data_IF_153710794268
#
_entry.id   IF_153710794268
#
_cell.length_a   1.000
_cell.length_b   1.000
_cell.length_c   1.000
_cell.angle_alpha   90.00
_cell.angle_beta   90.00
_cell.angle_gamma   90.00
#
_symmetry.space_group_name_H-M   'P 1'
#
loop_
_entity.id
_entity.type
_entity.pdbx_description
1 polymer ?
2 non-polymer ?
3 non-polymer ?
4 non-polymer ?
5 water ?
#
# COMPACT_ATOMS: atom_id res chain seq x y z
N UNK A 1 24.16 14.58 -1.23
CA UNK A 1 23.89 13.78 -0.04
C UNK A 1 24.40 12.35 -0.25
N UNK A 2 24.64 11.65 0.84
CA UNK A 2 25.23 10.32 0.78
C UNK A 2 24.43 9.35 1.64
N UNK A 3 24.02 8.22 1.05
CA UNK A 3 23.42 7.11 1.77
C UNK A 3 24.46 6.01 1.92
N UNK A 4 24.68 5.56 3.16
CA UNK A 4 25.67 4.53 3.44
C UNK A 4 25.06 3.42 4.28
N UNK A 5 25.32 2.18 3.90
CA UNK A 5 25.07 1.03 4.76
C UNK A 5 26.40 0.42 5.15
N UNK A 6 26.56 0.09 6.43
CA UNK A 6 27.83 -0.43 6.93
C UNK A 6 27.60 -1.73 7.67
N UNK A 7 28.37 -2.76 7.29
CA UNK A 7 28.43 -4.02 8.05
C UNK A 7 27.04 -4.61 8.29
N UNK A 8 26.17 -4.47 7.31
CA UNK A 8 24.86 -5.10 7.39
C UNK A 8 24.99 -6.62 7.46
N UNK A 9 24.12 -7.25 8.24
CA UNK A 9 24.04 -8.70 8.31
C UNK A 9 22.62 -9.11 8.61
N UNK A 10 22.21 -10.25 8.06
CA UNK A 10 20.89 -10.81 8.30
C UNK A 10 20.97 -12.32 8.19
N UNK A 11 20.35 -13.02 9.13
CA UNK A 11 20.25 -14.48 9.09
C UNK A 11 18.79 -14.88 9.12
N UNK A 12 18.45 -15.95 8.39
CA UNK A 12 17.14 -16.57 8.45
C UNK A 12 17.32 -18.02 8.87
N UNK A 13 16.69 -18.40 9.97
CA UNK A 13 16.77 -19.78 10.47
C UNK A 13 18.22 -20.23 10.62
N UNK A 14 19.07 -19.35 11.12
CA UNK A 14 20.46 -19.68 11.34
C UNK A 14 21.35 -19.58 10.11
N UNK A 15 20.80 -19.24 8.95
CA UNK A 15 21.56 -19.14 7.71
C UNK A 15 21.81 -17.66 7.43
N UNK A 16 23.07 -17.27 7.29
CA UNK A 16 23.43 -15.86 7.10
C UNK A 16 23.34 -15.53 5.62
N UNK A 17 22.23 -14.90 5.23
CA UNK A 17 22.04 -14.60 3.81
C UNK A 17 22.65 -13.26 3.41
N UNK A 18 22.95 -12.38 4.36
CA UNK A 18 23.74 -11.17 4.15
C UNK A 18 24.73 -11.08 5.30
N UNK A 19 26.01 -10.85 4.98
CA UNK A 19 27.06 -10.84 6.00
C UNK A 19 28.10 -9.77 5.66
N UNK A 20 28.19 -8.74 6.49
CA UNK A 20 29.26 -7.75 6.42
C UNK A 20 29.23 -6.99 5.09
N UNK A 21 28.04 -6.55 4.71
CA UNK A 21 27.87 -5.81 3.46
C UNK A 21 27.87 -4.31 3.78
N UNK A 22 28.75 -3.57 3.11
CA UNK A 22 28.79 -2.13 3.19
C UNK A 22 28.69 -1.57 1.77
N UNK A 23 27.97 -0.46 1.63
CA UNK A 23 27.87 0.19 0.33
C UNK A 23 27.47 1.64 0.55
N UNK A 24 27.62 2.42 -0.52
CA UNK A 24 27.30 3.83 -0.48
C UNK A 24 26.80 4.28 -1.84
N UNK A 25 25.89 5.25 -1.82
CA UNK A 25 25.37 5.88 -3.05
C UNK A 25 25.20 7.35 -2.76
N UNK A 26 25.75 8.19 -3.63
CA UNK A 26 25.63 9.64 -3.51
C UNK A 26 24.64 10.19 -4.52
N UNK A 27 24.10 11.36 -4.20
CA UNK A 27 23.23 12.07 -5.14
C UNK A 27 23.89 12.16 -6.51
N UNK A 28 23.09 11.93 -7.56
CA UNK A 28 23.57 12.13 -8.91
C UNK A 28 24.38 11.01 -9.51
N UNK A 29 24.35 9.82 -8.93
CA UNK A 29 24.97 8.66 -9.57
C UNK A 29 24.02 7.47 -9.53
N UNK A 30 24.22 6.55 -10.48
CA UNK A 30 23.56 5.25 -10.50
C UNK A 30 24.57 4.21 -10.03
N UNK A 31 24.27 3.56 -8.93
CA UNK A 31 25.13 2.56 -8.31
C UNK A 31 24.41 1.22 -8.38
N UNK A 32 25.12 0.19 -8.84
CA UNK A 32 24.54 -1.14 -8.94
C UNK A 32 24.86 -2.03 -7.76
N UNK A 33 23.92 -2.90 -7.42
CA UNK A 33 24.13 -4.01 -6.48
C UNK A 33 23.69 -5.27 -7.22
N UNK A 34 24.65 -6.02 -7.76
CA UNK A 34 24.39 -7.02 -8.78
C UNK A 34 24.94 -8.35 -8.33
N UNK A 35 24.26 -9.43 -8.72
CA UNK A 35 24.68 -10.77 -8.36
C UNK A 35 23.57 -11.77 -8.57
N UNK A 36 23.87 -13.07 -8.37
CA UNK A 36 22.91 -14.13 -8.69
C UNK A 36 21.65 -14.03 -7.85
N UNK A 37 20.59 -14.68 -8.33
CA UNK A 37 19.40 -14.87 -7.53
C UNK A 37 19.76 -15.51 -6.19
N UNK A 38 19.16 -15.01 -5.12
CA UNK A 38 19.42 -15.53 -3.80
C UNK A 38 20.72 -15.07 -3.18
N UNK A 39 21.44 -14.13 -3.81
CA UNK A 39 22.69 -13.65 -3.24
C UNK A 39 22.48 -12.70 -2.05
N UNK A 40 21.27 -12.23 -1.82
CA UNK A 40 20.97 -11.31 -0.74
C UNK A 40 20.74 -9.84 -1.15
N UNK A 41 20.45 -9.56 -2.41
CA UNK A 41 20.26 -8.18 -2.86
C UNK A 41 19.02 -7.56 -2.23
N UNK A 42 17.90 -8.27 -2.27
CA UNK A 42 16.65 -7.75 -1.71
C UNK A 42 16.75 -7.62 -0.19
N UNK A 43 17.32 -8.64 0.47
CA UNK A 43 17.50 -8.55 1.91
C UNK A 43 18.31 -7.32 2.29
N UNK A 44 19.34 -7.00 1.50
CA UNK A 44 20.12 -5.80 1.74
C UNK A 44 19.27 -4.54 1.61
N UNK A 45 18.47 -4.45 0.55
CA UNK A 45 17.54 -3.34 0.40
C UNK A 45 16.56 -3.28 1.57
N UNK A 46 16.00 -4.43 1.96
CA UNK A 46 15.06 -4.43 3.07
C UNK A 46 15.69 -3.75 4.29
N UNK A 47 16.94 -4.08 4.58
CA UNK A 47 17.60 -3.51 5.76
C UNK A 47 17.88 -2.04 5.58
N UNK A 48 18.19 -1.60 4.35
CA UNK A 48 18.42 -0.18 4.11
C UNK A 48 17.12 0.60 4.26
N UNK A 49 16.03 0.06 3.70
CA UNK A 49 14.73 0.73 3.70
C UNK A 49 14.05 0.63 5.07
N UNK A 50 14.34 -0.40 5.85
CA UNK A 50 13.74 -0.57 7.15
C UNK A 50 12.64 -1.59 7.22
N UNK A 51 12.56 -2.52 6.26
CA UNK A 51 11.45 -3.44 6.15
C UNK A 51 11.63 -4.68 7.02
N UNK A 52 12.87 -5.13 7.20
CA UNK A 52 13.13 -6.24 8.13
C UNK A 52 14.18 -5.77 9.13
N UNK A 53 14.14 -6.25 10.37
CA UNK A 53 15.16 -5.86 11.33
C UNK A 53 16.51 -6.42 10.91
N UNK A 54 17.55 -5.60 11.02
CA UNK A 54 18.87 -6.09 10.70
C UNK A 54 19.48 -6.78 11.92
N UNK A 55 20.37 -7.74 11.67
CA UNK A 55 21.08 -8.38 12.76
C UNK A 55 22.31 -7.59 13.18
N UNK A 56 22.94 -6.89 12.25
CA UNK A 56 24.08 -6.05 12.53
C UNK A 56 24.11 -4.94 11.49
N UNK A 57 24.86 -3.88 11.79
CA UNK A 57 25.16 -2.85 10.83
C UNK A 57 24.45 -1.53 11.13
N UNK A 58 24.67 -0.57 10.22
CA UNK A 58 24.23 0.80 10.39
C UNK A 58 23.77 1.34 9.05
N UNK A 59 22.75 2.19 9.08
CA UNK A 59 22.32 2.96 7.91
C UNK A 59 22.45 4.43 8.26
N UNK A 60 23.06 5.20 7.35
CA UNK A 60 23.51 6.55 7.61
C UNK A 60 23.16 7.41 6.40
N UNK A 61 22.65 8.61 6.66
CA UNK A 61 22.53 9.64 5.63
C UNK A 61 23.33 10.84 6.11
N UNK A 62 24.29 11.28 5.28
CA UNK A 62 25.26 12.30 5.65
C UNK A 62 25.79 12.02 7.06
N UNK A 63 25.60 12.93 8.02
CA UNK A 63 26.13 12.74 9.37
C UNK A 63 25.13 12.09 10.33
N UNK A 64 23.98 11.63 9.83
CA UNK A 64 22.88 11.12 10.63
C UNK A 64 22.83 9.61 10.55
N UNK A 65 23.03 8.93 11.68
CA UNK A 65 22.78 7.50 11.73
C UNK A 65 21.29 7.29 11.96
N UNK A 66 20.62 6.67 11.01
CA UNK A 66 19.18 6.47 11.05
C UNK A 66 18.83 5.00 11.26
N UNK A 67 19.77 4.21 11.81
CA UNK A 67 19.53 2.79 11.99
C UNK A 67 18.27 2.53 12.79
N UNK A 68 17.96 3.37 13.77
CA UNK A 68 16.84 3.10 14.67
C UNK A 68 15.50 3.55 14.12
N UNK A 69 15.47 4.25 12.98
CA UNK A 69 14.22 4.78 12.45
C UNK A 69 13.48 3.70 11.66
N UNK A 70 12.17 3.57 11.84
CA UNK A 70 11.40 2.63 11.05
C UNK A 70 11.22 3.14 9.62
N UNK A 71 10.67 2.25 8.79
CA UNK A 71 10.55 2.49 7.36
C UNK A 71 10.00 3.88 7.04
N UNK A 72 8.82 4.19 7.57
CA UNK A 72 8.20 5.44 7.14
C UNK A 72 8.96 6.66 7.65
N UNK A 73 9.67 6.55 8.79
CA UNK A 73 10.50 7.66 9.22
C UNK A 73 11.74 7.79 8.36
N UNK A 74 12.30 6.68 7.88
CA UNK A 74 13.42 6.76 6.94
C UNK A 74 12.98 7.38 5.62
N UNK A 75 11.76 7.06 5.18
CA UNK A 75 11.22 7.67 3.97
C UNK A 75 11.22 9.20 4.08
N UNK A 76 10.74 9.73 5.21
CA UNK A 76 10.75 11.18 5.40
C UNK A 76 12.16 11.75 5.28
N UNK A 77 13.20 10.96 5.62
CA UNK A 77 14.59 11.40 5.49
C UNK A 77 15.09 11.35 4.05
N UNK A 78 14.30 10.81 3.11
CA UNK A 78 14.65 10.87 1.71
C UNK A 78 14.85 9.54 1.01
N UNK A 79 14.60 8.42 1.68
CA UNK A 79 14.78 7.11 1.06
C UNK A 79 13.48 6.72 0.35
N UNK A 80 13.58 6.50 -0.96
CA UNK A 80 12.52 5.93 -1.77
C UNK A 80 12.84 4.51 -2.19
N UNK A 81 11.83 3.76 -2.61
CA UNK A 81 11.97 2.32 -2.75
C UNK A 81 11.00 1.80 -3.80
N UNK A 82 11.53 0.99 -4.73
CA UNK A 82 10.70 0.28 -5.70
C UNK A 82 10.75 -1.20 -5.41
N UNK A 83 9.67 -1.82 -4.94
CA UNK A 83 9.68 -3.27 -4.68
C UNK A 83 10.02 -4.09 -5.92
N UNK A 84 10.57 -5.28 -5.67
CA UNK A 84 10.99 -6.16 -6.76
C UNK A 84 9.80 -6.63 -7.59
N UNK A 85 8.77 -7.15 -6.95
CA UNK A 85 7.62 -7.57 -7.72
C UNK A 85 6.57 -6.46 -7.71
N UNK A 86 5.48 -6.68 -8.44
CA UNK A 86 4.42 -5.69 -8.48
C UNK A 86 4.14 -5.17 -7.08
N UNK A 87 3.95 -3.85 -6.98
CA UNK A 87 3.42 -3.26 -5.76
C UNK A 87 2.32 -2.24 -6.04
N UNK A 88 2.00 -1.99 -7.32
CA UNK A 88 0.90 -1.08 -7.64
C UNK A 88 -0.36 -1.58 -6.92
N UNK A 89 -1.19 -0.64 -6.47
CA UNK A 89 -2.48 -1.01 -5.90
C UNK A 89 -3.40 -1.44 -7.03
N UNK A 90 -3.72 -2.74 -7.06
CA UNK A 90 -4.27 -3.38 -8.26
C UNK A 90 -5.67 -2.91 -8.60
N UNK A 91 -6.49 -2.52 -7.62
CA UNK A 91 -7.85 -2.08 -7.87
C UNK A 91 -8.07 -0.60 -7.58
N UNK A 92 -7.01 0.19 -7.60
CA UNK A 92 -7.11 1.63 -7.54
C UNK A 92 -6.64 2.20 -8.87
N UNK A 93 -7.24 3.32 -9.29
CA UNK A 93 -6.81 3.95 -10.53
C UNK A 93 -5.35 4.36 -10.43
N UNK A 94 -4.75 4.63 -11.59
CA UNK A 94 -3.42 5.21 -11.59
C UNK A 94 -3.41 6.49 -10.76
N UNK A 95 -4.41 7.35 -10.98
CA UNK A 95 -4.50 8.61 -10.24
C UNK A 95 -4.56 8.36 -8.74
N UNK A 96 -5.43 7.45 -8.31
CA UNK A 96 -5.55 7.20 -6.88
C UNK A 96 -4.27 6.58 -6.32
N UNK A 97 -3.53 5.82 -7.15
CA UNK A 97 -2.23 5.30 -6.72
C UNK A 97 -1.27 6.43 -6.40
N UNK A 98 -1.21 7.46 -7.26
CA UNK A 98 -0.37 8.61 -6.99
C UNK A 98 -0.85 9.37 -5.76
N UNK A 99 -2.17 9.52 -5.61
CA UNK A 99 -2.74 10.28 -4.49
C UNK A 99 -2.57 9.56 -3.16
N UNK A 100 -2.47 8.23 -3.17
CA UNK A 100 -2.15 7.51 -1.95
C UNK A 100 -0.88 8.03 -1.31
N UNK A 101 0.11 8.44 -2.10
CA UNK A 101 1.35 9.00 -1.57
C UNK A 101 1.31 10.51 -1.47
N UNK A 102 0.79 11.20 -2.49
CA UNK A 102 0.70 12.66 -2.43
C UNK A 102 -0.09 13.15 -1.23
N UNK A 103 -0.98 12.30 -0.66
CA UNK A 103 -1.74 12.74 0.50
C UNK A 103 -0.87 12.93 1.74
N UNK A 104 0.33 12.32 1.78
CA UNK A 104 1.23 12.56 2.91
C UNK A 104 2.15 13.76 2.68
N UNK A 105 2.05 14.44 1.54
CA UNK A 105 2.83 15.66 1.29
C UNK A 105 2.12 16.82 1.97
N UNK A 106 2.51 17.09 3.22
CA UNK A 106 1.90 18.18 3.96
C UNK A 106 2.30 19.56 3.41
N UNK A 107 3.36 19.62 2.62
CA UNK A 107 3.82 20.85 2.00
C UNK A 107 2.97 21.28 0.81
N UNK A 108 1.92 20.53 0.46
CA UNK A 108 1.14 20.82 -0.73
C UNK A 108 -0.33 21.01 -0.38
N UNK A 109 -0.95 22.02 -1.00
CA UNK A 109 -2.39 22.25 -0.87
C UNK A 109 -3.16 21.23 -1.71
N UNK A 110 -4.49 21.26 -1.59
CA UNK A 110 -5.32 20.42 -2.43
C UNK A 110 -4.98 20.63 -3.91
N UNK A 111 -5.01 21.87 -4.36
CA UNK A 111 -4.73 22.16 -5.77
C UNK A 111 -3.30 21.75 -6.16
N UNK A 112 -2.36 21.91 -5.23
CA UNK A 112 -0.97 21.61 -5.57
C UNK A 112 -0.75 20.11 -5.71
N UNK A 113 -1.43 19.31 -4.90
CA UNK A 113 -1.34 17.85 -5.09
C UNK A 113 -1.90 17.45 -6.45
N UNK A 114 -3.05 18.01 -6.82
CA UNK A 114 -3.60 17.72 -8.15
C UNK A 114 -2.61 18.13 -9.23
N UNK A 115 -2.02 19.33 -9.09
CA UNK A 115 -0.96 19.75 -9.99
C UNK A 115 0.19 18.73 -10.01
N UNK A 116 0.62 18.31 -8.82
CA UNK A 116 1.79 17.43 -8.75
C UNK A 116 1.46 16.06 -9.33
N UNK A 117 0.23 15.57 -9.09
CA UNK A 117 -0.19 14.32 -9.71
C UNK A 117 -0.19 14.44 -11.21
N UNK A 118 -0.67 15.59 -11.73
CA UNK A 118 -0.69 15.81 -13.18
C UNK A 118 0.72 15.89 -13.75
N UNK A 119 1.64 16.55 -13.04
CA UNK A 119 3.02 16.66 -13.51
C UNK A 119 3.68 15.28 -13.55
N UNK A 120 3.48 14.49 -12.50
CA UNK A 120 4.03 13.15 -12.47
C UNK A 120 3.48 12.30 -13.60
N UNK A 121 2.18 12.43 -13.92
CA UNK A 121 1.64 11.61 -15.01
C UNK A 121 2.23 12.02 -16.35
N UNK A 122 2.40 13.33 -16.58
CA UNK A 122 3.07 13.78 -17.78
C UNK A 122 4.52 13.31 -17.81
N UNK A 123 5.24 13.51 -16.71
CA UNK A 123 6.65 13.16 -16.65
C UNK A 123 6.90 11.69 -16.99
N UNK A 124 6.03 10.80 -16.51
CA UNK A 124 6.23 9.37 -16.73
C UNK A 124 5.33 8.81 -17.83
N UNK A 125 4.70 9.67 -18.61
CA UNK A 125 3.94 9.23 -19.79
C UNK A 125 2.87 8.22 -19.39
N UNK A 126 2.06 8.60 -18.40
CA UNK A 126 0.96 7.75 -17.96
C UNK A 126 -0.36 8.53 -17.89
N UNK A 127 -0.40 9.73 -18.46
CA UNK A 127 -1.61 10.54 -18.28
C UNK A 127 -2.80 9.97 -19.03
N UNK A 128 -2.59 9.19 -20.09
CA UNK A 128 -3.70 8.47 -20.73
C UNK A 128 -4.23 7.31 -19.86
N UNK A 129 -3.63 7.06 -18.69
CA UNK A 129 -4.00 5.94 -17.84
C UNK A 129 -4.68 6.40 -16.55
N UNK A 130 -5.01 7.69 -16.46
CA UNK A 130 -5.49 8.31 -15.23
C UNK A 130 -6.47 7.43 -14.47
N UNK A 131 -7.58 7.05 -15.10
CA UNK A 131 -8.60 6.28 -14.40
C UNK A 131 -8.47 4.78 -14.61
N UNK A 132 -7.44 4.32 -15.32
CA UNK A 132 -7.22 2.89 -15.47
C UNK A 132 -6.86 2.25 -14.14
N UNK A 133 -7.45 1.10 -13.87
CA UNK A 133 -7.11 0.32 -12.68
C UNK A 133 -5.69 -0.21 -12.80
N UNK A 134 -4.98 -0.25 -11.66
CA UNK A 134 -3.61 -0.74 -11.68
C UNK A 134 -3.48 -2.10 -12.32
N UNK A 135 -4.44 -2.99 -12.06
CA UNK A 135 -4.37 -4.34 -12.60
C UNK A 135 -4.44 -4.37 -14.12
N UNK A 136 -5.09 -3.38 -14.72
CA UNK A 136 -5.31 -3.41 -16.16
C UNK A 136 -4.11 -2.92 -16.96
N UNK A 137 -3.00 -2.60 -16.31
CA UNK A 137 -1.84 -2.07 -17.00
C UNK A 137 -0.86 -3.19 -17.33
N UNK A 138 -0.12 -3.01 -18.42
CA UNK A 138 0.98 -3.88 -18.76
C UNK A 138 2.06 -3.79 -17.69
N UNK A 139 3.00 -4.74 -17.73
CA UNK A 139 4.09 -4.70 -16.75
C UNK A 139 4.88 -3.41 -16.81
N UNK A 140 5.17 -2.92 -18.02
CA UNK A 140 5.92 -1.68 -18.16
C UNK A 140 5.16 -0.46 -17.69
N UNK A 141 3.86 -0.37 -18.03
CA UNK A 141 3.04 0.73 -17.53
C UNK A 141 2.95 0.73 -16.00
N UNK A 142 2.69 -0.45 -15.43
CA UNK A 142 2.67 -0.57 -13.97
C UNK A 142 3.98 -0.11 -13.37
N UNK A 143 5.10 -0.51 -13.97
CA UNK A 143 6.40 -0.09 -13.49
C UNK A 143 6.54 1.43 -13.51
N UNK A 144 6.07 2.10 -14.58
CA UNK A 144 6.17 3.56 -14.61
C UNK A 144 5.31 4.20 -13.52
N UNK A 145 4.12 3.65 -13.27
CA UNK A 145 3.26 4.16 -12.21
C UNK A 145 3.91 3.95 -10.84
N UNK A 146 4.48 2.77 -10.62
CA UNK A 146 5.16 2.49 -9.36
C UNK A 146 6.32 3.44 -9.11
N UNK A 147 7.08 3.78 -10.15
CA UNK A 147 8.20 4.72 -9.97
C UNK A 147 7.67 6.13 -9.74
N UNK A 148 6.67 6.55 -10.51
CA UNK A 148 6.04 7.84 -10.25
C UNK A 148 5.50 7.90 -8.83
N UNK A 149 4.93 6.79 -8.35
CA UNK A 149 4.33 6.80 -7.02
C UNK A 149 5.39 6.98 -5.94
N UNK A 150 6.58 6.40 -6.14
CA UNK A 150 7.67 6.59 -5.20
C UNK A 150 8.19 8.02 -5.25
N UNK A 151 8.27 8.60 -6.45
CA UNK A 151 8.72 9.98 -6.59
C UNK A 151 7.74 10.97 -5.98
N UNK A 152 6.45 10.61 -5.86
CA UNK A 152 5.52 11.54 -5.23
C UNK A 152 5.95 11.92 -3.84
N UNK A 153 6.76 11.08 -3.19
CA UNK A 153 7.29 11.37 -1.86
C UNK A 153 8.50 12.30 -1.88
N UNK A 154 9.03 12.63 -3.05
CA UNK A 154 10.18 13.51 -3.16
C UNK A 154 11.41 12.92 -2.47
N UNK A 155 11.79 11.68 -2.77
CA UNK A 155 12.97 11.09 -2.12
C UNK A 155 14.26 11.73 -2.61
N UNK A 156 15.32 11.55 -1.82
CA UNK A 156 16.68 11.90 -2.24
C UNK A 156 17.45 10.71 -2.80
N UNK A 157 17.09 9.50 -2.38
CA UNK A 157 17.66 8.27 -2.90
C UNK A 157 16.50 7.36 -3.28
N UNK A 158 16.68 6.56 -4.33
CA UNK A 158 15.68 5.58 -4.71
C UNK A 158 16.36 4.24 -4.94
N UNK A 159 15.87 3.22 -4.26
CA UNK A 159 16.38 1.86 -4.40
C UNK A 159 15.45 1.10 -5.34
N UNK A 160 15.93 0.81 -6.55
CA UNK A 160 15.17 0.11 -7.59
C UNK A 160 15.51 -1.37 -7.53
N UNK A 161 14.58 -2.19 -7.05
CA UNK A 161 14.84 -3.61 -6.90
C UNK A 161 14.41 -4.29 -8.20
N UNK A 162 15.39 -4.55 -9.06
CA UNK A 162 15.19 -5.26 -10.32
C UNK A 162 14.07 -4.61 -11.13
N UNK A 163 14.24 -3.36 -11.55
CA UNK A 163 13.15 -2.64 -12.20
C UNK A 163 12.75 -3.19 -13.56
N UNK A 164 13.61 -3.97 -14.22
CA UNK A 164 13.32 -4.50 -15.54
C UNK A 164 12.55 -5.82 -15.50
N UNK A 165 12.43 -6.46 -14.35
CA UNK A 165 11.76 -7.74 -14.28
C UNK A 165 10.28 -7.60 -14.61
N UNK A 166 9.77 -8.53 -15.41
CA UNK A 166 8.36 -8.53 -15.78
C UNK A 166 7.97 -7.47 -16.79
N UNK A 167 8.94 -6.82 -17.43
CA UNK A 167 8.71 -5.72 -18.35
C UNK A 167 9.17 -6.17 -19.73
N UNK A 168 8.34 -5.91 -20.75
CA UNK A 168 8.66 -6.32 -22.12
C UNK A 168 9.89 -5.57 -22.63
N UNK A 169 10.53 -6.08 -23.69
CA UNK A 169 11.75 -5.45 -24.21
C UNK A 169 11.64 -3.96 -24.50
N UNK A 170 10.55 -3.48 -25.10
CA UNK A 170 10.43 -2.06 -25.42
C UNK A 170 10.32 -1.24 -24.15
N UNK A 171 9.54 -1.70 -23.17
CA UNK A 171 9.42 -0.97 -21.92
C UNK A 171 10.75 -0.92 -21.16
N UNK A 172 11.60 -1.94 -21.30
CA UNK A 172 12.90 -1.90 -20.66
C UNK A 172 13.66 -0.64 -21.07
N UNK A 173 13.66 -0.34 -22.38
CA UNK A 173 14.34 0.86 -22.86
C UNK A 173 13.78 2.09 -22.15
N UNK A 174 12.47 2.14 -22.00
CA UNK A 174 11.87 3.32 -21.41
C UNK A 174 12.23 3.45 -19.94
N UNK A 175 12.30 2.32 -19.23
CA UNK A 175 12.72 2.36 -17.82
C UNK A 175 14.17 2.82 -17.70
N UNK A 176 15.03 2.42 -18.65
CA UNK A 176 16.41 2.87 -18.64
C UNK A 176 16.50 4.39 -18.79
N UNK A 177 15.70 4.96 -19.68
CA UNK A 177 15.70 6.42 -19.83
C UNK A 177 15.16 7.10 -18.58
N UNK A 178 14.18 6.48 -17.92
CA UNK A 178 13.68 7.01 -16.65
C UNK A 178 14.81 7.05 -15.62
N UNK A 179 15.57 5.96 -15.53
CA UNK A 179 16.67 5.86 -14.57
C UNK A 179 17.68 6.98 -14.80
N UNK A 180 18.06 7.22 -16.07
CA UNK A 180 18.98 8.33 -16.36
C UNK A 180 18.38 9.66 -15.95
N UNK A 181 17.09 9.86 -16.17
CA UNK A 181 16.44 11.12 -15.82
C UNK A 181 16.40 11.31 -14.31
N UNK A 182 16.07 10.25 -13.57
CA UNK A 182 16.13 10.33 -12.11
C UNK A 182 17.52 10.74 -11.63
N UNK A 183 18.57 10.17 -12.24
CA UNK A 183 19.94 10.54 -11.89
C UNK A 183 20.24 11.98 -12.27
N UNK A 184 19.84 12.41 -13.48
CA UNK A 184 20.03 13.80 -13.87
C UNK A 184 19.27 14.76 -12.97
N UNK A 185 18.20 14.31 -12.32
CA UNK A 185 17.43 15.13 -11.38
C UNK A 185 18.09 15.28 -10.01
N UNK A 186 19.21 14.61 -9.76
CA UNK A 186 19.89 14.74 -8.49
C UNK A 186 19.69 13.61 -7.52
N UNK A 187 18.89 12.59 -7.87
CA UNK A 187 18.72 11.44 -6.99
C UNK A 187 19.94 10.54 -7.06
N UNK A 188 20.29 9.96 -5.90
CA UNK A 188 21.17 8.82 -5.88
C UNK A 188 20.34 7.57 -6.14
N UNK A 189 20.74 6.78 -7.11
CA UNK A 189 19.96 5.64 -7.56
C UNK A 189 20.77 4.38 -7.30
N UNK A 190 20.19 3.48 -6.52
CA UNK A 190 20.75 2.15 -6.25
C UNK A 190 19.86 1.11 -6.95
N UNK A 191 20.46 0.29 -7.82
CA UNK A 191 19.70 -0.62 -8.66
C UNK A 191 20.29 -2.03 -8.57
N UNK A 192 19.41 -3.03 -8.43
CA UNK A 192 19.82 -4.42 -8.37
C UNK A 192 19.49 -5.14 -9.67
N UNK A 193 20.27 -6.17 -9.98
CA UNK A 193 19.99 -7.08 -11.09
C UNK A 193 20.81 -8.35 -10.88
N UNK A 194 20.32 -9.46 -11.44
CA UNK A 194 21.13 -10.64 -11.60
C UNK A 194 21.78 -10.72 -12.97
N UNK A 195 21.30 -9.95 -13.94
CA UNK A 195 21.89 -9.89 -15.28
C UNK A 195 22.92 -8.78 -15.26
N UNK A 196 24.18 -9.17 -15.03
CA UNK A 196 25.23 -8.20 -14.69
C UNK A 196 25.55 -7.29 -15.87
N UNK A 197 25.77 -7.88 -17.05
CA UNK A 197 26.25 -7.07 -18.16
C UNK A 197 25.23 -6.01 -18.57
N UNK A 198 23.95 -6.38 -18.67
CA UNK A 198 22.95 -5.41 -19.11
C UNK A 198 22.86 -4.22 -18.17
N UNK A 199 22.60 -4.49 -16.88
CA UNK A 199 22.43 -3.40 -15.93
C UNK A 199 23.75 -2.68 -15.66
N UNK A 200 24.87 -3.39 -15.74
CA UNK A 200 26.16 -2.76 -15.52
C UNK A 200 26.37 -1.56 -16.45
N UNK A 201 25.86 -1.65 -17.68
CA UNK A 201 26.09 -0.57 -18.63
C UNK A 201 25.48 0.76 -18.17
N UNK A 202 24.44 0.73 -17.34
CA UNK A 202 23.80 1.97 -16.91
C UNK A 202 24.33 2.47 -15.58
N UNK A 203 25.27 1.75 -14.96
CA UNK A 203 25.79 2.12 -13.66
C UNK A 203 27.08 2.92 -13.82
N UNK A 204 27.29 3.90 -12.93
CA UNK A 204 28.61 4.50 -12.84
C UNK A 204 29.60 3.55 -12.17
N UNK A 205 29.14 2.81 -11.16
CA UNK A 205 29.94 1.78 -10.49
C UNK A 205 28.98 0.76 -9.92
N UNK A 206 29.50 -0.39 -9.51
CA UNK A 206 28.63 -1.40 -8.94
C UNK A 206 29.38 -2.25 -7.92
N UNK A 207 28.63 -2.73 -6.94
CA UNK A 207 29.04 -3.79 -6.03
C UNK A 207 28.52 -5.12 -6.55
N UNK A 208 29.34 -6.15 -6.46
CA UNK A 208 28.95 -7.50 -6.84
C UNK A 208 28.81 -8.33 -5.57
N UNK A 209 27.68 -9.00 -5.42
CA UNK A 209 27.41 -9.79 -4.23
C UNK A 209 27.20 -11.24 -4.63
N UNK A 210 27.69 -12.15 -3.78
CA UNK A 210 27.61 -13.57 -4.03
C UNK A 210 27.43 -14.26 -2.68
N UNK A 211 26.38 -15.06 -2.56
CA UNK A 211 26.09 -15.82 -1.34
C UNK A 211 26.22 -14.92 -0.10
N UNK A 212 25.61 -13.75 -0.17
CA UNK A 212 25.57 -12.88 0.99
C UNK A 212 26.81 -12.04 1.26
N UNK A 213 27.83 -12.11 0.41
CA UNK A 213 29.10 -11.41 0.61
C UNK A 213 29.38 -10.48 -0.56
N UNK A 214 29.95 -9.32 -0.27
CA UNK A 214 30.50 -8.46 -1.33
C UNK A 214 31.79 -9.04 -1.84
N UNK A 215 31.90 -9.23 -3.15
CA UNK A 215 33.12 -9.79 -3.71
C UNK A 215 33.89 -8.81 -4.60
N UNK A 216 33.26 -7.71 -5.03
CA UNK A 216 33.99 -6.77 -5.88
C UNK A 216 33.22 -5.47 -5.96
N UNK A 217 33.95 -4.39 -6.24
CA UNK A 217 33.36 -3.10 -6.55
C UNK A 217 34.22 -2.44 -7.62
N UNK A 218 33.57 -1.75 -8.55
CA UNK A 218 34.31 -1.00 -9.55
C UNK A 218 33.37 -0.42 -10.58
N UNK A 219 33.96 0.35 -11.49
CA UNK A 219 33.27 0.78 -12.70
C UNK A 219 32.94 -0.46 -13.52
N UNK A 220 32.05 -0.35 -14.51
CA UNK A 220 31.72 -1.53 -15.33
C UNK A 220 32.94 -2.19 -15.94
N UNK A 221 33.90 -1.40 -16.40
CA UNK A 221 35.08 -1.99 -17.02
C UNK A 221 35.94 -2.72 -16.00
N UNK A 222 36.07 -2.15 -14.79
CA UNK A 222 36.81 -2.84 -13.73
C UNK A 222 36.11 -4.12 -13.32
N UNK A 223 34.78 -4.09 -13.20
CA UNK A 223 34.01 -5.27 -12.81
C UNK A 223 34.22 -6.39 -13.83
N UNK A 224 34.18 -6.07 -15.12
CA UNK A 224 34.30 -7.11 -16.13
C UNK A 224 35.71 -7.67 -16.27
N UNK A 225 36.68 -7.10 -15.57
CA UNK A 225 38.04 -7.61 -15.57
C UNK A 225 38.48 -8.04 -14.18
N UNK A 226 37.56 -8.05 -13.22
CA UNK A 226 37.91 -8.33 -11.84
C UNK A 226 38.05 -9.84 -11.63
N UNK A 227 39.17 -10.26 -11.04
CA UNK A 227 39.44 -11.69 -10.92
C UNK A 227 38.50 -12.36 -9.93
N UNK A 228 38.06 -11.64 -8.88
CA UNK A 228 37.10 -12.24 -7.96
C UNK A 228 35.73 -12.38 -8.60
N UNK A 229 35.33 -11.39 -9.39
CA UNK A 229 34.11 -11.54 -10.18
C UNK A 229 34.23 -12.72 -11.13
N UNK A 230 35.37 -12.83 -11.80
CA UNK A 230 35.58 -13.88 -12.78
C UNK A 230 35.56 -15.26 -12.13
N UNK A 231 36.23 -15.43 -10.99
CA UNK A 231 36.24 -16.76 -10.39
C UNK A 231 34.88 -17.12 -9.79
N UNK A 232 33.91 -16.21 -9.81
CA UNK A 232 32.55 -16.54 -9.39
C UNK A 232 31.66 -16.95 -10.56
N UNK A 233 31.93 -16.48 -11.78
CA UNK A 233 31.12 -16.77 -12.95
C UNK A 233 31.85 -17.67 -13.95
N UNK A 234 32.80 -18.47 -13.48
CA UNK A 234 33.64 -19.29 -14.36
C UNK A 234 32.86 -19.96 -15.49
N UNK B 1 -22.74 11.86 13.58
CA UNK B 1 -22.56 12.10 12.15
C UNK B 1 -23.38 11.08 11.37
N UNK B 2 -23.66 11.41 10.11
CA UNK B 2 -24.53 10.59 9.26
C UNK B 2 -23.93 10.48 7.86
N UNK B 3 -23.81 9.26 7.35
CA UNK B 3 -23.38 8.99 5.99
C UNK B 3 -24.57 8.49 5.17
N UNK B 4 -24.78 9.10 4.01
CA UNK B 4 -25.94 8.81 3.17
C UNK B 4 -25.49 8.60 1.74
N UNK B 5 -26.01 7.55 1.11
CA UNK B 5 -25.86 7.34 -0.32
C UNK B 5 -27.26 7.31 -0.92
N UNK B 6 -27.48 8.14 -1.94
CA UNK B 6 -28.80 8.32 -2.54
C UNK B 6 -28.77 7.92 -4.00
N UNK B 7 -29.73 7.07 -4.40
CA UNK B 7 -30.02 6.84 -5.81
C UNK B 7 -28.78 6.38 -6.60
N UNK B 8 -27.95 5.57 -5.96
CA UNK B 8 -26.76 5.05 -6.65
C UNK B 8 -27.16 4.06 -7.75
N UNK B 9 -26.41 4.10 -8.85
CA UNK B 9 -26.61 3.15 -9.92
C UNK B 9 -25.28 2.93 -10.62
N UNK B 10 -25.14 1.75 -11.23
CA UNK B 10 -23.93 1.40 -11.95
C UNK B 10 -24.26 0.31 -12.96
N UNK B 11 -23.82 0.51 -14.19
CA UNK B 11 -23.98 -0.48 -15.24
C UNK B 11 -22.62 -1.04 -15.65
N UNK B 12 -22.59 -2.30 -16.04
CA UNK B 12 -21.43 -2.89 -16.70
C UNK B 12 -21.91 -3.59 -17.96
N UNK B 13 -21.16 -3.44 -19.04
CA UNK B 13 -21.48 -4.10 -20.31
C UNK B 13 -22.95 -3.95 -20.67
N UNK B 14 -23.51 -2.77 -20.37
CA UNK B 14 -24.88 -2.46 -20.76
C UNK B 14 -25.95 -2.93 -19.79
N UNK B 15 -25.57 -3.45 -18.62
CA UNK B 15 -26.50 -4.03 -17.64
C UNK B 15 -26.37 -3.31 -16.31
N UNK B 16 -27.51 -3.04 -15.67
CA UNK B 16 -27.51 -2.37 -14.38
C UNK B 16 -27.16 -3.40 -13.31
N UNK B 17 -26.02 -3.23 -12.64
CA UNK B 17 -25.66 -4.12 -11.55
C UNK B 17 -25.99 -3.49 -10.20
N UNK B 18 -26.11 -2.18 -10.13
CA UNK B 18 -26.71 -1.46 -9.01
C UNK B 18 -27.75 -0.54 -9.61
N UNK B 19 -28.99 -0.63 -9.13
CA UNK B 19 -30.08 0.19 -9.65
C UNK B 19 -30.85 0.84 -8.51
N UNK B 20 -30.55 2.11 -8.25
CA UNK B 20 -31.31 2.94 -7.33
C UNK B 20 -31.20 2.43 -5.88
N UNK B 21 -29.96 2.35 -5.40
CA UNK B 21 -29.67 1.97 -4.02
C UNK B 21 -29.41 3.24 -3.21
N UNK B 22 -30.23 3.44 -2.17
CA UNK B 22 -30.03 4.50 -1.19
C UNK B 22 -29.84 3.87 0.18
N UNK B 23 -29.01 4.47 1.02
CA UNK B 23 -28.88 3.98 2.37
C UNK B 23 -28.26 5.05 3.27
N UNK B 24 -28.44 4.88 4.57
CA UNK B 24 -27.92 5.81 5.56
C UNK B 24 -27.34 5.01 6.71
N UNK B 25 -26.27 5.53 7.31
CA UNK B 25 -25.70 4.98 8.52
C UNK B 25 -25.29 6.14 9.42
N UNK B 26 -25.64 6.07 10.70
CA UNK B 26 -25.30 7.06 11.70
C UNK B 26 -24.18 6.56 12.61
N UNK B 27 -23.50 7.53 13.23
CA UNK B 27 -22.56 7.22 14.30
C UNK B 27 -23.23 6.40 15.39
N UNK B 28 -22.52 5.39 15.86
CA UNK B 28 -23.01 4.58 16.96
C UNK B 28 -23.95 3.46 16.58
N UNK B 29 -24.08 3.15 15.29
CA UNK B 29 -24.90 2.02 14.89
C UNK B 29 -24.16 1.16 13.86
N UNK B 30 -24.59 -0.09 13.77
CA UNK B 30 -24.13 -1.07 12.80
C UNK B 30 -25.27 -1.31 11.82
N UNK B 31 -25.02 -1.09 10.54
CA UNK B 31 -26.02 -1.22 9.49
C UNK B 31 -25.51 -2.26 8.48
N UNK B 32 -26.39 -3.14 8.05
CA UNK B 32 -26.03 -4.18 7.10
C UNK B 32 -26.47 -3.85 5.68
N UNK B 33 -25.67 -4.28 4.72
CA UNK B 33 -26.00 -4.27 3.31
C UNK B 33 -25.85 -5.73 2.88
N UNK B 34 -26.97 -6.45 2.84
CA UNK B 34 -26.97 -7.88 2.85
C UNK B 34 -27.69 -8.40 1.61
N UNK B 35 -27.14 -9.45 1.01
CA UNK B 35 -27.74 -10.04 -0.15
C UNK B 35 -26.80 -11.02 -0.83
N UNK B 36 -27.30 -11.74 -1.83
CA UNK B 36 -26.52 -12.83 -2.42
C UNK B 36 -25.30 -12.32 -3.17
N UNK B 37 -24.43 -13.26 -3.53
CA UNK B 37 -23.30 -12.95 -4.40
C UNK B 37 -23.80 -12.42 -5.74
N UNK B 38 -23.15 -11.36 -6.23
CA UNK B 38 -23.58 -10.74 -7.47
C UNK B 38 -24.67 -9.70 -7.32
N UNK B 39 -25.18 -9.49 -6.11
CA UNK B 39 -26.29 -8.56 -5.89
C UNK B 39 -25.90 -7.10 -6.05
N UNK B 40 -24.61 -6.79 -6.04
CA UNK B 40 -24.14 -5.43 -6.17
C UNK B 40 -23.62 -4.78 -4.89
N UNK B 41 -23.25 -5.57 -3.88
CA UNK B 41 -22.83 -5.00 -2.60
C UNK B 41 -21.48 -4.31 -2.72
N UNK B 42 -20.47 -5.01 -3.25
CA UNK B 42 -19.14 -4.43 -3.40
C UNK B 42 -19.19 -3.21 -4.33
N UNK B 43 -19.94 -3.31 -5.43
CA UNK B 43 -20.05 -2.18 -6.34
C UNK B 43 -20.67 -0.98 -5.65
N UNK B 44 -21.66 -1.20 -4.79
CA UNK B 44 -22.19 -0.10 -3.98
C UNK B 44 -21.07 0.51 -3.14
N UNK B 45 -20.34 -0.32 -2.38
CA UNK B 45 -19.21 0.19 -1.59
C UNK B 45 -18.20 0.95 -2.44
N UNK B 46 -17.83 0.38 -3.59
CA UNK B 46 -16.88 1.06 -4.46
C UNK B 46 -17.35 2.49 -4.75
N UNK B 47 -18.65 2.66 -4.98
CA UNK B 47 -19.17 3.98 -5.30
C UNK B 47 -19.21 4.90 -4.08
N UNK B 48 -19.44 4.36 -2.88
CA UNK B 48 -19.39 5.22 -1.70
C UNK B 48 -17.95 5.62 -1.38
N UNK B 49 -17.01 4.69 -1.52
CA UNK B 49 -15.62 4.98 -1.20
C UNK B 49 -14.98 5.87 -2.27
N UNK B 50 -15.46 5.80 -3.50
CA UNK B 50 -14.87 6.54 -4.59
C UNK B 50 -13.92 5.75 -5.46
N UNK B 51 -13.99 4.42 -5.43
CA UNK B 51 -13.07 3.60 -6.21
C UNK B 51 -13.54 3.44 -7.65
N UNK B 52 -14.84 3.49 -7.92
CA UNK B 52 -15.32 3.48 -9.29
C UNK B 52 -16.35 4.59 -9.47
N UNK B 53 -16.50 5.16 -10.67
CA UNK B 53 -17.43 6.28 -10.85
C UNK B 53 -18.89 5.81 -10.84
N UNK B 54 -19.76 6.71 -10.40
CA UNK B 54 -21.20 6.44 -10.40
C UNK B 54 -21.80 6.74 -11.77
N UNK B 55 -22.89 6.04 -12.07
CA UNK B 55 -23.81 6.45 -13.15
C UNK B 55 -24.93 7.34 -12.64
N UNK B 56 -25.17 7.36 -11.33
CA UNK B 56 -26.13 8.26 -10.72
C UNK B 56 -25.88 8.21 -9.22
N UNK B 57 -26.44 9.17 -8.52
CA UNK B 57 -26.48 9.15 -7.07
C UNK B 57 -25.58 10.20 -6.44
N UNK B 58 -25.69 10.28 -5.12
CA UNK B 58 -24.93 11.24 -4.33
C UNK B 58 -24.45 10.56 -3.07
N UNK B 59 -23.25 10.92 -2.62
CA UNK B 59 -22.71 10.54 -1.32
C UNK B 59 -22.60 11.80 -0.47
N UNK B 60 -23.09 11.73 0.75
CA UNK B 60 -23.19 12.87 1.66
C UNK B 60 -22.73 12.45 3.05
N UNK B 61 -21.83 13.23 3.65
CA UNK B 61 -21.54 13.12 5.08
C UNK B 61 -22.06 14.39 5.74
N UNK B 62 -22.99 14.22 6.69
CA UNK B 62 -23.64 15.33 7.39
C UNK B 62 -24.16 16.35 6.37
N UNK B 63 -23.75 17.61 6.50
CA UNK B 63 -24.14 18.70 5.61
C UNK B 63 -23.25 18.83 4.37
N UNK B 64 -22.48 17.79 4.03
CA UNK B 64 -21.45 17.86 2.99
C UNK B 64 -21.74 16.82 1.90
N UNK B 65 -22.11 17.29 0.71
CA UNK B 65 -22.12 16.37 -0.44
C UNK B 65 -20.69 16.19 -0.92
N UNK B 66 -20.21 14.96 -0.86
CA UNK B 66 -18.82 14.63 -1.20
C UNK B 66 -18.73 13.80 -2.48
N UNK B 67 -19.81 13.78 -3.27
CA UNK B 67 -19.85 12.93 -4.45
C UNK B 67 -18.71 13.22 -5.41
N UNK B 68 -18.20 14.44 -5.44
CA UNK B 68 -17.13 14.82 -6.38
C UNK B 68 -15.74 14.58 -5.82
N UNK B 69 -15.62 14.18 -4.56
CA UNK B 69 -14.28 14.03 -4.00
C UNK B 69 -13.70 12.68 -4.40
N UNK B 70 -12.45 12.64 -4.83
CA UNK B 70 -11.79 11.36 -5.08
C UNK B 70 -11.54 10.58 -3.79
N UNK B 71 -11.16 9.32 -3.96
CA UNK B 71 -11.02 8.38 -2.85
C UNK B 71 -10.32 9.00 -1.63
N UNK B 72 -9.12 9.54 -1.80
CA UNK B 72 -8.35 9.93 -0.62
C UNK B 72 -8.90 11.21 0.02
N UNK B 73 -9.53 12.10 -0.76
CA UNK B 73 -10.17 13.25 -0.13
C UNK B 73 -11.44 12.85 0.62
N UNK B 74 -12.17 11.84 0.12
CA UNK B 74 -13.31 11.33 0.86
C UNK B 74 -12.88 10.68 2.17
N UNK B 75 -11.78 9.93 2.13
CA UNK B 75 -11.27 9.31 3.34
C UNK B 75 -11.00 10.35 4.42
N UNK B 76 -10.43 11.50 4.04
CA UNK B 76 -10.19 12.53 5.04
C UNK B 76 -11.49 13.13 5.58
N UNK B 77 -12.59 13.04 4.84
CA UNK B 77 -13.87 13.46 5.40
C UNK B 77 -14.42 12.45 6.41
N UNK B 78 -13.87 11.25 6.48
CA UNK B 78 -14.22 10.31 7.53
C UNK B 78 -14.56 8.89 7.12
N UNK B 79 -14.44 8.56 5.83
CA UNK B 79 -14.81 7.23 5.35
C UNK B 79 -13.59 6.32 5.41
N UNK B 80 -13.74 5.18 6.10
CA UNK B 80 -12.76 4.10 6.07
C UNK B 80 -13.32 2.88 5.38
N UNK B 81 -12.45 2.01 4.85
CA UNK B 81 -12.89 0.96 3.94
C UNK B 81 -12.06 -0.31 4.17
N UNK B 82 -12.74 -1.45 4.29
CA UNK B 82 -12.09 -2.77 4.39
C UNK B 82 -12.44 -3.59 3.17
N UNK B 83 -11.50 -3.85 2.25
CA UNK B 83 -11.83 -4.61 1.04
C UNK B 83 -12.28 -6.03 1.36
N UNK B 84 -13.02 -6.61 0.38
CA UNK B 84 -13.47 -7.98 0.49
C UNK B 84 -12.29 -8.95 0.42
N UNK B 85 -11.42 -8.77 -0.58
CA UNK B 85 -10.27 -9.64 -0.72
C UNK B 85 -9.11 -9.14 0.15
N UNK B 86 -8.10 -10.00 0.30
CA UNK B 86 -6.93 -9.62 1.07
C UNK B 86 -6.33 -8.34 0.50
N UNK B 87 -6.04 -7.39 1.39
CA UNK B 87 -5.41 -6.13 0.99
C UNK B 87 -4.20 -5.79 1.84
N UNK B 88 -3.81 -6.66 2.78
CA UNK B 88 -2.61 -6.41 3.57
C UNK B 88 -1.41 -6.25 2.67
N UNK B 89 -0.53 -5.32 3.01
CA UNK B 89 0.75 -5.20 2.31
C UNK B 89 1.60 -6.43 2.61
N UNK B 90 1.81 -7.26 1.59
CA UNK B 90 2.23 -8.64 1.81
C UNK B 90 3.66 -8.73 2.34
N UNK B 91 4.58 -7.93 1.78
CA UNK B 91 5.98 -7.95 2.23
C UNK B 91 6.32 -6.74 3.09
N UNK B 92 5.36 -6.28 3.89
CA UNK B 92 5.60 -5.37 5.00
C UNK B 92 5.14 -6.04 6.29
N UNK B 93 5.83 -5.72 7.39
CA UNK B 93 5.44 -6.19 8.70
C UNK B 93 4.09 -5.62 9.12
N UNK B 94 3.45 -6.28 10.10
CA UNK B 94 2.21 -5.75 10.66
C UNK B 94 2.40 -4.30 11.12
N UNK B 95 3.53 -4.04 11.79
CA UNK B 95 3.80 -2.70 12.29
C UNK B 95 3.84 -1.67 11.17
N UNK B 96 4.59 -1.96 10.10
CA UNK B 96 4.68 -0.99 9.02
C UNK B 96 3.37 -0.87 8.25
N UNK B 97 2.59 -1.96 8.21
CA UNK B 97 1.23 -1.85 7.66
C UNK B 97 0.43 -0.79 8.41
N UNK B 98 0.49 -0.81 9.75
CA UNK B 98 -0.25 0.19 10.51
C UNK B 98 0.35 1.57 10.32
N UNK B 99 1.67 1.68 10.41
CA UNK B 99 2.34 2.96 10.22
C UNK B 99 2.12 3.55 8.83
N UNK B 100 1.83 2.72 7.83
CA UNK B 100 1.55 3.28 6.51
C UNK B 100 0.37 4.24 6.55
N UNK B 101 -0.64 3.92 7.36
CA UNK B 101 -1.80 4.80 7.50
C UNK B 101 -1.61 5.81 8.62
N UNK B 102 -1.00 5.41 9.74
CA UNK B 102 -0.75 6.36 10.82
C UNK B 102 0.10 7.53 10.36
N UNK B 103 0.91 7.33 9.32
CA UNK B 103 1.62 8.42 8.66
C UNK B 103 0.71 9.61 8.36
N UNK B 104 -0.54 9.35 7.98
CA UNK B 104 -1.45 10.42 7.58
C UNK B 104 -1.97 11.25 8.75
N UNK B 105 -1.78 10.79 9.99
CA UNK B 105 -2.33 11.49 11.15
C UNK B 105 -1.40 12.66 11.49
N UNK B 106 -1.56 13.76 10.74
CA UNK B 106 -0.85 14.99 11.07
C UNK B 106 -1.08 15.38 12.52
N UNK B 107 -2.32 15.18 13.00
CA UNK B 107 -2.73 15.51 14.36
C UNK B 107 -2.00 14.70 15.43
N UNK B 108 -1.13 13.76 15.06
CA UNK B 108 -0.47 12.87 16.01
C UNK B 108 1.01 13.17 16.09
N UNK B 109 1.51 13.34 17.31
CA UNK B 109 2.94 13.34 17.57
C UNK B 109 3.56 12.03 17.08
N UNK B 110 4.88 12.04 16.91
CA UNK B 110 5.58 10.80 16.58
C UNK B 110 5.39 9.75 17.67
N UNK B 111 5.50 10.17 18.94
CA UNK B 111 5.29 9.24 20.04
C UNK B 111 3.85 8.79 20.15
N UNK B 112 2.91 9.70 19.86
CA UNK B 112 1.49 9.33 19.90
C UNK B 112 1.13 8.35 18.80
N UNK B 113 1.78 8.45 17.63
CA UNK B 113 1.62 7.43 16.61
C UNK B 113 2.10 6.08 17.11
N UNK B 114 3.26 6.04 17.77
CA UNK B 114 3.71 4.79 18.38
C UNK B 114 2.65 4.25 19.32
N UNK B 115 2.18 5.10 20.24
CA UNK B 115 1.17 4.67 21.19
C UNK B 115 -0.06 4.14 20.48
N UNK B 116 -0.51 4.84 19.43
CA UNK B 116 -1.71 4.40 18.73
C UNK B 116 -1.49 3.06 18.04
N UNK B 117 -0.34 2.89 17.38
CA UNK B 117 0.00 1.58 16.84
C UNK B 117 -0.04 0.51 17.92
N UNK B 118 0.50 0.82 19.09
CA UNK B 118 0.51 -0.16 20.18
C UNK B 118 -0.89 -0.41 20.71
N UNK B 119 -1.73 0.62 20.77
CA UNK B 119 -3.11 0.41 21.20
C UNK B 119 -3.85 -0.46 20.20
N UNK B 120 -3.70 -0.15 18.91
CA UNK B 120 -4.36 -0.92 17.87
C UNK B 120 -3.92 -2.38 17.93
N UNK B 121 -2.61 -2.64 18.04
CA UNK B 121 -2.14 -4.01 18.07
C UNK B 121 -2.66 -4.74 19.30
N UNK B 122 -2.83 -4.03 20.41
CA UNK B 122 -3.40 -4.64 21.60
C UNK B 122 -4.90 -4.86 21.44
N UNK B 123 -5.61 -3.88 20.89
CA UNK B 123 -7.04 -4.05 20.70
C UNK B 123 -7.36 -5.26 19.83
N UNK B 124 -6.55 -5.51 18.79
CA UNK B 124 -6.83 -6.54 17.80
C UNK B 124 -6.02 -7.81 18.02
N UNK B 125 -5.36 -7.92 19.17
CA UNK B 125 -4.62 -9.12 19.55
C UNK B 125 -3.64 -9.54 18.46
N UNK B 126 -2.85 -8.58 18.00
CA UNK B 126 -1.87 -8.81 16.93
C UNK B 126 -0.48 -8.36 17.34
N UNK B 127 -0.30 -7.93 18.60
CA UNK B 127 0.98 -7.38 19.00
C UNK B 127 2.11 -8.40 18.90
N UNK B 128 1.79 -9.70 19.02
CA UNK B 128 2.83 -10.70 18.84
C UNK B 128 3.28 -10.82 17.39
N UNK B 129 2.52 -10.26 16.46
CA UNK B 129 2.83 -10.29 15.04
C UNK B 129 3.51 -9.02 14.56
N UNK B 130 4.01 -8.19 15.49
CA UNK B 130 4.46 -6.85 15.16
C UNK B 130 5.42 -6.85 13.98
N UNK B 131 6.41 -7.75 14.00
CA UNK B 131 7.42 -7.79 12.94
C UNK B 131 7.20 -8.94 11.97
N UNK B 132 6.05 -9.61 12.02
CA UNK B 132 5.72 -10.61 11.01
C UNK B 132 5.27 -9.94 9.72
N UNK B 133 5.77 -10.45 8.59
CA UNK B 133 5.32 -9.96 7.29
C UNK B 133 3.85 -10.30 7.06
N UNK B 134 3.14 -9.40 6.39
CA UNK B 134 1.73 -9.64 6.10
C UNK B 134 1.49 -10.95 5.39
N UNK B 135 2.39 -11.33 4.48
CA UNK B 135 2.19 -12.54 3.69
C UNK B 135 2.16 -13.81 4.54
N UNK B 136 2.71 -13.77 5.76
CA UNK B 136 2.83 -14.97 6.56
C UNK B 136 1.66 -15.19 7.51
N UNK B 137 0.71 -14.26 7.60
CA UNK B 137 -0.34 -14.36 8.59
C UNK B 137 -1.45 -15.31 8.14
N UNK B 138 -2.13 -15.89 9.12
CA UNK B 138 -3.35 -16.60 8.84
C UNK B 138 -4.42 -15.61 8.36
N UNK B 139 -5.54 -16.16 7.90
CA UNK B 139 -6.62 -15.31 7.43
C UNK B 139 -7.27 -14.53 8.56
N UNK B 140 -7.47 -15.18 9.71
CA UNK B 140 -7.97 -14.45 10.87
C UNK B 140 -7.04 -13.32 11.28
N UNK B 141 -5.75 -13.62 11.37
CA UNK B 141 -4.78 -12.60 11.78
C UNK B 141 -4.71 -11.48 10.74
N UNK B 142 -4.56 -11.85 9.46
CA UNK B 142 -4.51 -10.86 8.40
C UNK B 142 -5.73 -9.96 8.43
N UNK B 143 -6.91 -10.53 8.67
CA UNK B 143 -8.15 -9.75 8.69
C UNK B 143 -8.14 -8.74 9.83
N UNK B 144 -7.68 -9.14 11.01
CA UNK B 144 -7.59 -8.21 12.13
C UNK B 144 -6.58 -7.09 11.84
N UNK B 145 -5.48 -7.42 11.15
CA UNK B 145 -4.54 -6.36 10.77
C UNK B 145 -5.19 -5.41 9.76
N UNK B 146 -5.90 -5.96 8.77
CA UNK B 146 -6.52 -5.10 7.76
C UNK B 146 -7.53 -4.14 8.39
N UNK B 147 -8.33 -4.64 9.33
CA UNK B 147 -9.26 -3.76 10.04
C UNK B 147 -8.50 -2.71 10.84
N UNK B 148 -7.55 -3.16 11.67
CA UNK B 148 -6.75 -2.22 12.44
C UNK B 148 -6.16 -1.13 11.56
N UNK B 149 -5.67 -1.52 10.37
CA UNK B 149 -5.02 -0.55 9.50
C UNK B 149 -6.01 0.48 8.97
N UNK B 150 -7.25 0.06 8.72
CA UNK B 150 -8.28 1.01 8.32
C UNK B 150 -8.60 1.98 9.44
N UNK B 151 -8.72 1.48 10.67
CA UNK B 151 -9.00 2.33 11.82
C UNK B 151 -7.86 3.28 12.15
N UNK B 152 -6.64 3.00 11.68
CA UNK B 152 -5.51 3.85 12.01
C UNK B 152 -5.70 5.27 11.50
N UNK B 153 -6.56 5.47 10.51
CA UNK B 153 -6.82 6.80 9.98
C UNK B 153 -7.89 7.56 10.76
N UNK B 154 -8.49 6.94 11.77
CA UNK B 154 -9.46 7.61 12.63
C UNK B 154 -10.71 7.96 11.84
N UNK B 155 -11.29 7.04 11.07
CA UNK B 155 -12.46 7.37 10.27
C UNK B 155 -13.72 7.48 11.12
N UNK B 156 -14.70 8.22 10.58
CA UNK B 156 -16.01 8.35 11.22
C UNK B 156 -16.93 7.19 10.90
N UNK B 157 -16.75 6.59 9.73
CA UNK B 157 -17.54 5.49 9.21
C UNK B 157 -16.58 4.44 8.67
N UNK B 158 -16.86 3.17 8.97
CA UNK B 158 -16.05 2.06 8.47
C UNK B 158 -16.96 1.16 7.65
N UNK B 159 -16.63 0.98 6.38
CA UNK B 159 -17.33 0.09 5.47
C UNK B 159 -16.57 -1.22 5.42
N UNK B 160 -17.14 -2.26 6.02
CA UNK B 160 -16.53 -3.58 6.11
C UNK B 160 -17.16 -4.47 5.05
N UNK B 161 -16.41 -4.75 3.98
CA UNK B 161 -16.94 -5.61 2.91
C UNK B 161 -16.65 -7.06 3.26
N UNK B 162 -17.69 -7.77 3.72
CA UNK B 162 -17.60 -9.17 4.12
C UNK B 162 -16.42 -9.40 5.08
N UNK B 163 -16.48 -8.82 6.28
CA UNK B 163 -15.34 -8.94 7.20
C UNK B 163 -15.07 -10.37 7.66
N UNK B 164 -16.05 -11.27 7.61
CA UNK B 164 -15.87 -12.62 8.12
C UNK B 164 -15.37 -13.59 7.06
N UNK B 165 -15.50 -13.28 5.78
CA UNK B 165 -15.08 -14.21 4.75
C UNK B 165 -13.62 -14.61 4.96
N UNK B 166 -13.38 -15.92 5.04
CA UNK B 166 -12.02 -16.42 5.10
C UNK B 166 -11.37 -16.39 6.46
N UNK B 167 -12.14 -16.27 7.54
CA UNK B 167 -11.61 -16.28 8.90
C UNK B 167 -12.22 -17.43 9.67
N UNK B 168 -11.45 -17.97 10.62
CA UNK B 168 -11.88 -19.09 11.44
C UNK B 168 -12.99 -18.66 12.40
N UNK B 169 -13.80 -19.61 12.87
CA UNK B 169 -14.98 -19.23 13.68
C UNK B 169 -14.65 -18.45 14.93
N UNK B 170 -13.52 -18.70 15.57
CA UNK B 170 -13.17 -17.91 16.75
C UNK B 170 -12.79 -16.49 16.34
N UNK B 171 -12.09 -16.35 15.22
CA UNK B 171 -11.83 -15.00 14.72
C UNK B 171 -13.13 -14.29 14.36
N UNK B 172 -14.14 -15.03 13.91
CA UNK B 172 -15.43 -14.41 13.61
C UNK B 172 -16.01 -13.78 14.86
N UNK B 173 -16.07 -14.55 15.95
CA UNK B 173 -16.61 -14.01 17.18
C UNK B 173 -15.77 -12.81 17.65
N UNK B 174 -14.44 -12.92 17.53
CA UNK B 174 -13.59 -11.81 17.96
C UNK B 174 -13.88 -10.56 17.15
N UNK B 175 -14.04 -10.71 15.83
CA UNK B 175 -14.32 -9.56 14.98
C UNK B 175 -15.68 -8.97 15.30
N UNK B 176 -16.68 -9.81 15.60
CA UNK B 176 -17.98 -9.30 16.02
C UNK B 176 -17.84 -8.45 17.27
N UNK B 177 -17.05 -8.91 18.25
CA UNK B 177 -16.80 -8.09 19.44
C UNK B 177 -16.07 -6.80 19.07
N UNK B 178 -15.11 -6.88 18.13
CA UNK B 178 -14.42 -5.69 17.64
C UNK B 178 -15.43 -4.70 17.07
N UNK B 179 -16.29 -5.18 16.17
CA UNK B 179 -17.32 -4.34 15.58
C UNK B 179 -18.20 -3.69 16.65
N UNK B 180 -18.48 -4.43 17.72
CA UNK B 180 -19.25 -3.86 18.82
C UNK B 180 -18.52 -2.69 19.46
N UNK B 181 -17.23 -2.87 19.77
CA UNK B 181 -16.46 -1.80 20.40
C UNK B 181 -16.34 -0.57 19.48
N UNK B 182 -16.19 -0.79 18.17
CA UNK B 182 -16.16 0.32 17.22
C UNK B 182 -17.46 1.13 17.27
N UNK B 183 -18.60 0.43 17.32
CA UNK B 183 -19.88 1.13 17.46
C UNK B 183 -19.94 1.88 18.79
N UNK B 184 -19.45 1.24 19.87
CA UNK B 184 -19.46 1.89 21.18
C UNK B 184 -18.66 3.18 21.16
N UNK B 185 -17.53 3.18 20.47
CA UNK B 185 -16.66 4.35 20.49
C UNK B 185 -17.11 5.44 19.51
N UNK B 186 -18.24 5.28 18.83
CA UNK B 186 -18.84 6.35 18.05
C UNK B 186 -18.78 6.20 16.54
N UNK B 187 -18.20 5.13 16.00
CA UNK B 187 -18.19 4.93 14.56
C UNK B 187 -19.55 4.46 14.05
N UNK B 188 -19.84 4.81 12.80
CA UNK B 188 -20.90 4.17 12.05
C UNK B 188 -20.28 3.03 11.25
N UNK B 189 -20.85 1.84 11.39
CA UNK B 189 -20.31 0.65 10.74
C UNK B 189 -21.31 0.18 9.70
N UNK B 190 -20.85 0.04 8.46
CA UNK B 190 -21.64 -0.51 7.37
C UNK B 190 -21.00 -1.82 6.95
N UNK B 191 -21.75 -2.91 7.07
CA UNK B 191 -21.21 -4.26 6.87
C UNK B 191 -21.99 -4.98 5.78
N UNK B 192 -21.28 -5.69 4.91
CA UNK B 192 -21.90 -6.52 3.88
C UNK B 192 -21.73 -7.99 4.20
N UNK B 193 -22.70 -8.78 3.76
CA UNK B 193 -22.61 -10.24 3.84
C UNK B 193 -23.67 -10.84 2.92
N UNK B 194 -23.42 -12.07 2.52
CA UNK B 194 -24.44 -12.86 1.84
C UNK B 194 -25.24 -13.71 2.80
N UNK B 195 -24.64 -14.08 3.94
CA UNK B 195 -25.33 -14.87 4.98
C UNK B 195 -26.15 -13.92 5.85
N UNK B 196 -27.43 -13.78 5.49
CA UNK B 196 -28.29 -12.80 6.15
C UNK B 196 -28.57 -13.23 7.59
N UNK B 197 -28.77 -14.52 7.82
CA UNK B 197 -29.09 -15.04 9.15
C UNK B 197 -28.21 -14.46 10.23
N UNK B 198 -26.92 -14.77 10.18
CA UNK B 198 -26.06 -14.51 11.34
C UNK B 198 -25.61 -13.05 11.39
N UNK B 199 -25.35 -12.42 10.24
CA UNK B 199 -24.93 -11.02 10.26
C UNK B 199 -26.07 -10.11 10.69
N UNK B 200 -27.32 -10.49 10.39
CA UNK B 200 -28.45 -9.63 10.70
C UNK B 200 -28.60 -9.41 12.20
N UNK B 201 -28.20 -10.38 13.01
CA UNK B 201 -28.35 -10.23 14.46
C UNK B 201 -27.46 -9.13 15.04
N UNK B 202 -26.37 -8.76 14.36
CA UNK B 202 -25.50 -7.72 14.87
C UNK B 202 -25.86 -6.34 14.34
N UNK B 203 -26.89 -6.24 13.50
CA UNK B 203 -27.25 -4.99 12.86
C UNK B 203 -28.39 -4.31 13.62
N UNK B 204 -28.32 -2.98 13.71
CA UNK B 204 -29.44 -2.19 14.20
C UNK B 204 -30.48 -2.00 13.09
N UNK B 205 -30.03 -1.81 11.86
CA UNK B 205 -30.86 -1.79 10.67
C UNK B 205 -30.08 -2.47 9.55
N UNK B 206 -30.81 -2.90 8.51
CA UNK B 206 -30.15 -3.46 7.34
C UNK B 206 -30.95 -3.15 6.07
N UNK B 207 -30.26 -3.30 4.94
CA UNK B 207 -30.84 -3.20 3.61
C UNK B 207 -30.57 -4.49 2.86
N UNK B 208 -31.61 -5.13 2.35
CA UNK B 208 -31.47 -6.36 1.60
C UNK B 208 -31.49 -6.01 0.11
N UNK B 209 -30.43 -6.38 -0.60
CA UNK B 209 -30.26 -6.09 -2.02
C UNK B 209 -30.26 -7.38 -2.81
N UNK B 210 -30.85 -7.33 -3.99
CA UNK B 210 -30.92 -8.47 -4.89
C UNK B 210 -30.90 -7.94 -6.31
N UNK B 211 -29.99 -8.47 -7.12
CA UNK B 211 -29.84 -8.05 -8.51
C UNK B 211 -29.82 -6.53 -8.64
N UNK B 212 -29.10 -5.88 -7.72
CA UNK B 212 -28.92 -4.45 -7.77
C UNK B 212 -30.06 -3.61 -7.25
N UNK B 213 -31.13 -4.22 -6.73
CA UNK B 213 -32.32 -3.51 -6.24
C UNK B 213 -32.46 -3.70 -4.74
N UNK B 214 -32.89 -2.64 -4.04
CA UNK B 214 -33.27 -2.77 -2.63
C UNK B 214 -34.62 -3.46 -2.55
N UNK B 215 -34.68 -4.60 -1.88
CA UNK B 215 -35.93 -5.33 -1.75
C UNK B 215 -36.53 -5.27 -0.35
N UNK B 216 -35.79 -4.82 0.66
CA UNK B 216 -36.34 -4.63 2.00
C UNK B 216 -35.35 -3.82 2.81
N UNK B 217 -35.85 -3.19 3.87
CA UNK B 217 -34.98 -2.47 4.78
C UNK B 217 -35.76 -2.09 6.02
N UNK B 218 -35.03 -1.93 7.12
CA UNK B 218 -35.59 -1.64 8.42
C UNK B 218 -34.83 -2.43 9.46
N UNK B 219 -35.38 -2.51 10.67
CA UNK B 219 -34.75 -3.34 11.67
C UNK B 219 -34.77 -4.79 11.22
N UNK B 220 -33.90 -5.62 11.80
CA UNK B 220 -33.93 -7.04 11.43
C UNK B 220 -35.27 -7.69 11.74
N UNK B 221 -36.03 -7.15 12.69
CA UNK B 221 -37.36 -7.68 12.96
C UNK B 221 -38.32 -7.34 11.81
N UNK B 222 -38.38 -6.07 11.42
CA UNK B 222 -39.19 -5.67 10.27
C UNK B 222 -38.83 -6.50 9.03
N UNK B 223 -37.53 -6.52 8.71
CA UNK B 223 -37.02 -7.28 7.57
C UNK B 223 -37.50 -8.74 7.63
N UNK B 224 -37.39 -9.36 8.79
CA UNK B 224 -37.77 -10.77 8.90
C UNK B 224 -39.27 -10.97 8.79
N UNK B 225 -40.08 -9.92 8.97
CA UNK B 225 -41.51 -10.02 8.71
C UNK B 225 -41.77 -10.22 7.22
N UNK B 226 -41.10 -9.44 6.38
CA UNK B 226 -41.30 -9.45 4.93
C UNK B 226 -41.42 -10.87 4.37
#
# INVERSE_FOLDING_TARGET
>A
ATLTAKNLAKAYKGRRVVEDVSLTVNSGEIVGLLGPNGAGKTTTFYMVVGIVPRDAGNIIIDDDDISLLPLHARARRGIGYLPQEASIFRRLSVYDNLMAVLQIRDDLSAEQREDRANELMEEFHIEHLRDSMGQSLSGGERRRVEIARALAANPKFILLDEPFAGVDPISVIDIKRIIEHLRDSGLGVLITDHNVRETLAVCERAYIVSQGHLIAHGTPTEILQDEHVKRVYLGEDFRLEHHHHHHHH
>B
ATLTAKNLAKAYKGRRVVEDVSLTVNSGEIVGLLGPNGAGKTTTFYMVVGIVPRDAGNIIIDDDDISLLPLHARARRGIGYLPQEASIFRRLSVYDNLMAVLQIRDDLSAEQREDRANELMEEFHIEHLRDSMGQSLSGGERRRVEIARALAANPKFILLDEPFAGVDPISVIDIKRIIEHLRDSGLGVLITDHNVRETLAVCERAYIVSQGHLIAHGTPTEILQDEHVKRVYLGEDFRLEHHHHHHHH
#
